data_IF_047066322217
#
_entry.id   IF_047066322217
#
_cell.length_a   1.000
_cell.length_b   1.000
_cell.length_c   1.000
_cell.angle_alpha   90.00
_cell.angle_beta   90.00
_cell.angle_gamma   90.00
#
_symmetry.space_group_name_H-M   'P 1'
#
loop_
_entity.id
_entity.type
_entity.pdbx_description
1 polymer ?
#
# COMPACT_ATOMS: atom_id res chain seq x y z
N UNK A 1 28.48 -18.16 1.56
CA UNK A 1 28.73 -17.25 0.93
C UNK A 1 28.43 -15.39 1.50
N UNK A 2 29.73 -14.80 1.42
CA UNK A 2 29.91 -13.00 1.69
C UNK A 2 29.10 -12.50 0.72
N UNK A 3 28.28 -11.96 0.77
CA UNK A 3 27.89 -10.63 -0.04
C UNK A 3 29.70 -10.08 -0.94
N UNK A 4 29.62 -9.40 -1.64
CA UNK A 4 30.46 -8.53 -2.22
C UNK A 4 30.09 -7.68 -1.60
N UNK A 5 31.26 -6.87 -1.11
CA UNK A 5 30.75 -5.50 -0.01
C UNK A 5 30.47 -4.24 -1.32
N UNK A 6 29.52 -4.28 -1.52
CA UNK A 6 28.87 -3.08 -2.54
C UNK A 6 30.12 -2.07 -1.60
N UNK A 7 30.89 -1.49 -2.63
CA UNK A 7 31.11 -0.01 -2.17
C UNK A 7 30.29 0.83 -2.41
N UNK A 8 29.87 1.10 -0.42
CA UNK A 8 28.64 1.92 -0.93
C UNK A 8 28.98 3.25 -1.07
N UNK A 9 28.76 3.96 -2.27
CA UNK A 9 28.67 4.90 -2.84
C UNK A 9 27.68 5.79 -2.03
N UNK A 10 27.99 6.86 -1.31
CA UNK A 10 26.82 7.20 -0.44
C UNK A 10 25.57 8.25 -1.61
N UNK A 11 24.65 7.72 -1.93
CA UNK A 11 23.71 7.81 -2.74
C UNK A 11 22.74 9.18 -1.87
N UNK A 12 23.36 10.19 -2.09
CA UNK A 12 23.22 11.48 -1.15
C UNK A 12 22.54 12.32 -2.04
N UNK A 13 20.63 12.29 -2.06
CA UNK A 13 19.94 12.89 -2.65
C UNK A 13 19.15 13.96 -1.27
N UNK A 14 19.23 15.30 -1.47
CA UNK A 14 18.64 15.71 -0.13
C UNK A 14 17.38 16.78 -0.24
N UNK A 15 16.25 15.84 -0.33
CA UNK A 15 14.93 16.20 -0.11
C UNK A 15 14.75 17.87 0.28
N UNK A 16 15.21 18.18 1.52
CA UNK A 16 14.90 19.15 1.99
C UNK A 16 15.87 20.50 1.35
N UNK A 17 17.07 20.32 1.15
CA UNK A 17 17.71 21.02 0.85
C UNK A 17 17.69 21.34 -1.19
N UNK A 18 17.01 20.38 -1.67
CA UNK A 18 17.45 20.60 -3.05
C UNK A 18 15.85 21.20 -3.20
N UNK A 19 15.84 21.95 -4.96
CA UNK A 19 14.92 22.78 -4.85
C UNK A 19 13.45 21.48 -5.36
N UNK A 20 12.45 22.14 -5.01
CA UNK A 20 11.72 21.17 -5.79
C UNK A 20 11.71 21.42 -7.40
N UNK A 21 11.73 19.42 -7.75
CA UNK A 21 11.98 19.11 -9.06
C UNK A 21 10.88 19.64 -9.89
N UNK A 22 11.09 20.59 -10.90
CA UNK A 22 9.92 20.78 -11.87
C UNK A 22 9.59 19.69 -12.38
N UNK A 23 8.09 19.56 -12.92
CA UNK A 23 7.94 18.08 -12.94
C UNK A 23 8.41 17.49 -14.50
N UNK A 24 9.00 18.24 -15.70
CA UNK A 24 9.86 18.16 -16.37
C UNK A 24 11.02 17.12 -16.20
N UNK A 25 12.15 17.37 -15.07
CA UNK A 25 12.65 16.90 -14.79
C UNK A 25 12.73 15.03 -13.92
N UNK A 26 11.63 15.24 -13.52
CA UNK A 26 11.19 14.18 -12.98
C UNK A 26 9.90 12.75 -14.22
N UNK A 27 10.14 13.78 -15.54
CA UNK A 27 9.84 12.84 -16.55
C UNK A 27 10.84 12.45 -17.21
N UNK A 28 11.65 13.37 -17.66
CA UNK A 28 13.21 13.22 -18.34
C UNK A 28 13.84 11.91 -17.17
N UNK A 29 13.66 12.04 -15.59
CA UNK A 29 14.37 11.48 -15.05
C UNK A 29 13.92 9.81 -15.33
N UNK A 30 12.74 9.55 -15.41
CA UNK A 30 11.86 8.74 -15.70
C UNK A 30 12.30 7.70 -17.17
N UNK A 31 11.84 8.76 -18.08
CA UNK A 31 12.55 8.41 -19.27
C UNK A 31 13.71 7.61 -19.49
N UNK A 32 15.17 8.22 -18.61
CA UNK A 32 16.58 7.70 -18.08
C UNK A 32 16.14 6.25 -17.61
N UNK A 33 15.20 6.29 -16.69
CA UNK A 33 15.10 4.93 -15.81
C UNK A 33 14.83 3.59 -17.04
N UNK A 34 13.83 4.36 -17.89
CA UNK A 34 13.04 3.60 -18.58
C UNK A 34 13.71 2.85 -20.06
N UNK A 35 14.83 3.96 -20.43
CA UNK A 35 16.00 3.06 -21.14
C UNK A 35 16.99 2.38 -20.84
N UNK A 36 17.67 2.79 -19.61
CA UNK A 36 18.60 1.77 -18.81
C UNK A 36 17.66 0.42 -18.06
N UNK A 37 16.54 0.44 -17.73
CA UNK A 37 15.47 -0.62 -17.53
C UNK A 37 15.43 -1.94 -19.21
N UNK A 38 15.29 -1.08 -20.10
CA UNK A 38 15.24 -1.57 -21.33
C UNK A 38 16.60 -2.66 -21.80
N UNK A 39 17.68 -1.51 -21.78
CA UNK A 39 19.15 -1.42 -22.04
C UNK A 39 19.41 -3.30 -21.04
N UNK A 40 19.00 -3.15 -19.31
CA UNK A 40 19.28 -4.53 -18.60
C UNK A 40 18.50 -5.47 -18.95
N UNK A 41 17.15 -5.44 -20.03
CA UNK A 41 16.80 -6.61 -20.07
C UNK A 41 17.18 -7.03 -21.12
N UNK A 42 17.91 -6.72 -22.07
CA UNK A 42 18.44 -6.94 -23.52
C UNK A 42 19.72 -7.38 -22.87
N UNK A 43 20.35 -7.00 -22.32
CA UNK A 43 21.57 -7.95 -21.71
C UNK A 43 21.60 -9.25 -20.87
N UNK A 44 20.17 -9.91 -21.19
CA UNK A 44 19.90 -11.23 -20.66
C UNK A 44 20.14 -11.90 -19.49
N UNK A 45 20.46 -10.35 -18.77
CA UNK A 45 19.90 -10.27 -17.39
C UNK A 45 18.01 -11.54 -17.34
N UNK A 46 17.84 -12.49 -17.45
CA UNK A 46 16.32 -13.40 -16.95
C UNK A 46 16.25 -12.88 -15.77
N UNK A 47 16.53 -12.19 -15.12
CA UNK A 47 16.16 -11.59 -13.46
C UNK A 47 16.38 -10.11 -13.72
N UNK A 48 15.39 -9.38 -13.77
CA UNK A 48 15.85 -7.85 -13.85
C UNK A 48 16.30 -7.74 -12.27
N UNK A 49 16.15 -6.47 -12.05
CA UNK A 49 16.52 -6.30 -9.98
C UNK A 49 15.10 -6.79 -9.09
N UNK A 50 15.52 -8.53 -9.38
CA UNK A 50 14.40 -9.56 -8.58
C UNK A 50 14.47 -8.98 -7.51
N UNK A 51 14.82 -8.36 -6.59
CA UNK A 51 14.92 -7.82 -5.27
C UNK A 51 13.39 -7.53 -4.32
N UNK A 52 12.43 -7.69 -5.65
CA UNK A 52 10.99 -7.33 -4.95
C UNK A 52 10.20 -8.59 -5.65
N UNK A 53 10.73 -9.01 -6.31
CA UNK A 53 9.98 -10.97 -6.85
C UNK A 53 10.75 -12.09 -5.41
N UNK A 54 11.70 -11.99 -5.14
CA UNK A 54 12.19 -12.79 -4.58
C UNK A 54 11.51 -13.28 -3.38
N UNK A 55 11.01 -11.87 -2.95
CA UNK A 55 10.31 -12.09 -1.85
C UNK A 55 8.46 -12.40 -2.34
N UNK A 56 8.26 -12.82 -3.51
CA UNK A 56 6.87 -13.24 -3.93
C UNK A 56 6.82 -15.10 -4.44
N UNK A 57 8.21 -14.85 -4.94
CA UNK A 57 8.82 -16.50 -5.11
C UNK A 57 8.45 -17.38 -3.92
N UNK A 58 7.33 -18.66 -3.56
CA UNK A 58 6.65 -19.01 -2.44
C UNK A 58 5.40 -18.49 -1.86
N UNK A 59 4.75 -17.38 -2.38
CA UNK A 59 3.76 -17.25 -1.89
C UNK A 59 2.57 -17.90 -2.77
N UNK A 60 1.97 -19.82 -1.89
CA UNK A 60 1.17 -20.05 -2.27
C UNK A 60 -0.27 -19.41 -1.45
N UNK A 61 -1.18 -19.21 -2.14
CA UNK A 61 -2.60 -18.59 -1.23
C UNK A 61 -2.98 -19.54 -0.09
N UNK A 62 -2.94 -19.28 0.97
CA UNK A 62 -3.48 -20.60 2.01
C UNK A 62 -5.22 -19.89 1.90
N UNK A 63 -6.36 -20.11 0.79
CA UNK A 63 -7.47 -20.47 1.48
C UNK A 63 -7.73 -20.67 2.52
N UNK A 64 -8.91 -20.78 2.86
CA UNK A 64 -9.89 -21.70 3.46
C UNK A 64 -10.04 -22.57 2.64
N UNK A 65 -10.63 -23.70 3.19
CA UNK A 65 -11.22 -25.09 2.90
C UNK A 65 -12.39 -24.77 1.55
N UNK A 66 -13.21 -23.30 2.63
CA UNK A 66 -14.62 -22.79 1.73
C UNK A 66 -14.40 -22.43 0.59
N UNK A 67 -13.16 -21.37 0.27
CA UNK A 67 -12.87 -20.35 -0.37
C UNK A 67 -12.60 -21.23 -1.85
N UNK A 68 -11.20 -22.52 -1.57
CA UNK A 68 -10.60 -22.75 -2.61
C UNK A 68 -12.12 -23.85 -3.31
N UNK A 69 -13.12 -24.10 -2.67
CA UNK A 69 -13.98 -25.39 -3.12
C UNK A 69 -15.03 -24.55 -3.73
N UNK A 70 -15.49 -23.25 -3.76
CA UNK A 70 -16.03 -21.73 -4.32
C UNK A 70 -15.09 -21.70 -5.13
N UNK A 71 -14.11 -21.25 -5.44
CA UNK A 71 -13.11 -20.98 -6.94
C UNK A 71 -13.15 -22.26 -7.60
N UNK A 72 -12.93 -23.43 -7.16
CA UNK A 72 -13.19 -24.77 -8.18
C UNK A 72 -14.32 -24.90 -8.87
N UNK A 73 -15.77 -24.67 -8.23
CA UNK A 73 -16.58 -24.41 -8.63
C UNK A 73 -17.02 -23.10 -9.90
N UNK A 74 -16.44 -22.20 -8.98
CA UNK A 74 -16.75 -20.90 -10.20
C UNK A 74 -15.72 -21.07 -11.60
N UNK A 75 -14.45 -21.86 -11.44
CA UNK A 75 -13.55 -21.98 -12.41
C UNK A 75 -14.24 -23.31 -13.56
N UNK A 76 -14.80 -23.82 -13.00
CA UNK A 76 -15.92 -24.95 -13.33
C UNK A 76 -16.68 -24.40 -14.38
N UNK A 77 -17.29 -23.28 -13.85
CA UNK A 77 -18.62 -22.75 -14.39
C UNK A 77 -18.39 -21.63 -15.17
N UNK A 78 -16.89 -21.38 -15.97
CA UNK A 78 -16.82 -20.62 -16.28
C UNK A 78 -16.96 -18.88 -16.20
N UNK A 79 -16.78 -19.01 -14.92
CA UNK A 79 -16.66 -17.58 -13.62
C UNK A 79 -18.11 -17.25 -14.23
N UNK A 80 -19.04 -18.14 -14.00
CA UNK A 80 -20.95 -17.26 -13.48
C UNK A 80 -20.79 -18.08 -11.93
N UNK A 81 -21.39 -17.35 -11.08
CA UNK A 81 -21.69 -17.56 -9.73
C UNK A 81 -22.37 -18.88 -9.49
N UNK A 82 -21.84 -19.45 -8.63
CA UNK A 82 -22.58 -20.80 -8.52
C UNK A 82 -24.27 -20.35 -7.45
N UNK A 83 -25.16 -21.20 -8.49
CA UNK A 83 -26.72 -21.03 -7.95
C UNK A 83 -26.97 -21.55 -6.62
N UNK A 84 -26.11 -20.69 -5.21
CA UNK A 84 -26.61 -21.53 -4.32
C UNK A 84 -28.30 -21.14 -3.44
N UNK A 85 -28.67 -22.80 -2.92
CA UNK A 85 -30.07 -22.44 -2.26
C UNK A 85 -30.13 -21.47 -1.29
N UNK A 86 -31.07 -20.89 -1.35
CA UNK A 86 -31.17 -19.79 -0.19
C UNK A 86 -30.95 -20.41 1.06
N UNK A 87 -30.27 -19.53 1.80
CA UNK A 87 -29.51 -20.41 3.10
C UNK A 87 -31.01 -20.65 4.06
N UNK A 88 -31.61 -19.86 3.99
CA UNK A 88 -33.87 -20.01 4.13
C UNK A 88 -34.38 -20.57 3.30
N UNK A 89 -35.10 -21.47 3.79
CA UNK A 89 -36.61 -21.14 2.81
C UNK A 89 -37.19 -20.12 2.32
N UNK A 90 -37.31 -19.65 1.63
CA UNK A 90 -38.49 -18.11 1.61
C UNK A 90 -39.67 -18.48 2.13
N UNK A 91 -40.48 -19.81 2.09
CA UNK A 91 -41.86 -20.02 2.63
C UNK A 91 -41.74 -20.65 3.39
N UNK A 92 -42.07 -21.05 5.01
CA UNK A 92 -42.22 -22.26 5.50
C UNK A 92 -43.86 -22.48 5.31
N UNK A 93 -43.41 -23.95 5.12
CA UNK A 93 -45.09 -24.24 4.18
C UNK A 93 -46.30 -23.56 4.43
N UNK A 94 -47.32 -22.97 3.73
CA UNK A 94 -48.30 -22.31 4.27
C UNK A 94 -49.55 -23.57 3.91
N UNK A 95 -50.58 -24.06 4.33
CA UNK A 95 -51.66 -24.94 3.96
C UNK A 95 -51.64 -25.17 2.66
N UNK A 96 -51.85 -26.59 2.41
CA UNK A 96 -51.73 -27.08 0.31
C UNK A 96 -52.94 -26.48 0.12
N UNK A 97 -52.94 -25.06 -1.15
CA UNK A 97 -53.62 -25.01 -1.89
C UNK A 97 -54.08 -25.59 -3.36
N UNK A 98 -54.97 -25.46 -3.78
CA UNK A 98 -55.44 -25.52 -5.39
C UNK A 98 -55.26 -26.96 -5.40
N UNK A 99 -54.87 -27.92 -6.71
CA UNK A 99 -54.96 -29.28 -6.63
C UNK A 99 -54.45 -29.65 -5.92
N UNK A 100 -53.46 -29.65 -5.01
CA UNK A 100 -52.57 -30.07 -4.20
C UNK A 100 -53.33 -30.40 -2.23
N UNK A 101 -54.54 -29.66 -2.05
CA UNK A 101 -55.69 -29.90 -1.13
C UNK A 101 -56.29 -30.94 -1.23
N UNK A 102 -56.09 -31.97 -2.22
CA UNK A 102 -56.82 -33.57 -2.14
C UNK A 102 -55.91 -34.06 -1.83
N UNK A 103 -54.63 -34.00 -1.69
CA UNK A 103 -53.41 -35.22 -1.79
C UNK A 103 -52.81 -34.75 -0.10
N UNK A 104 -52.94 -36.27 0.23
CA UNK A 104 -52.78 -36.49 1.70
C UNK A 104 -51.20 -36.54 2.10
N UNK A 105 -50.62 -36.75 1.45
CA UNK A 105 -49.10 -36.73 1.58
C UNK A 105 -48.53 -34.76 1.19
N UNK A 106 -49.20 -33.87 0.55
CA UNK A 106 -48.91 -32.58 0.59
C UNK A 106 -49.72 -32.47 1.88
N UNK A 107 -50.62 -32.77 2.35
CA UNK A 107 -51.10 -32.36 4.02
C UNK A 107 -49.73 -32.62 4.81
N UNK A 108 -49.38 -33.83 4.58
CA UNK A 108 -48.62 -34.54 5.86
C UNK A 108 -47.25 -33.61 6.12
N UNK A 109 -46.99 -33.44 4.88
CA UNK A 109 -45.54 -32.52 4.77
C UNK A 109 -45.83 -31.17 5.18
N UNK A 110 -46.57 -30.65 4.81
CA UNK A 110 -47.08 -29.23 5.59
C UNK A 110 -47.41 -29.29 6.96
N UNK A 111 -47.81 -30.05 7.65
CA UNK A 111 -48.13 -30.84 9.26
C UNK A 111 -46.80 -30.39 9.37
N UNK A 112 -45.85 -31.46 8.62
CA UNK A 112 -44.50 -31.81 9.14
C UNK A 112 -43.53 -29.71 9.32
N UNK A 113 -43.96 -29.49 8.38
CA UNK A 113 -43.25 -28.08 7.94
C UNK A 113 -43.62 -26.75 9.29
N UNK A 114 -44.85 -27.09 9.36
CA UNK A 114 -45.58 -26.53 10.59
C UNK A 114 -45.27 -26.91 11.98
N UNK A 115 -45.19 -27.86 11.99
CA UNK A 115 -44.59 -28.26 13.68
C UNK A 115 -43.09 -27.95 13.85
N UNK A 116 -42.27 -28.08 12.81
CA UNK A 116 -40.73 -27.25 12.96
C UNK A 116 -40.85 -25.98 13.06
N UNK A 117 -41.64 -25.12 12.20
CA UNK A 117 -42.27 -23.50 12.21
C UNK A 117 -43.08 -23.28 13.76
N UNK A 118 -43.36 -24.01 14.96
CA UNK A 118 -43.84 -23.89 15.89
C UNK A 118 -42.59 -23.93 16.65
N UNK A 119 -41.31 -25.20 16.45
CA UNK A 119 -40.33 -25.24 17.58
C UNK A 119 -39.62 -24.20 17.39
N UNK A 120 -39.84 -23.66 16.08
CA UNK A 120 -38.75 -22.44 15.94
C UNK A 120 -39.02 -21.55 16.55
N UNK A 121 -40.32 -20.77 16.46
CA UNK A 121 -41.47 -19.83 16.78
C UNK A 121 -40.60 -19.84 18.65
N UNK A 122 -41.36 -21.12 19.09
CA UNK A 122 -40.85 -21.27 20.29
C UNK A 122 -39.57 -20.53 20.80
N UNK A 123 -38.37 -21.64 20.10
CA UNK A 123 -36.58 -21.33 20.48
C UNK A 123 -37.14 -19.66 19.94
N UNK A 124 -37.14 -18.92 19.16
CA UNK A 124 -37.03 -17.49 19.18
C UNK A 124 -38.10 -16.52 19.95
N UNK A 125 -38.92 -16.95 21.26
CA UNK A 125 -39.46 -16.24 22.11
C UNK A 125 -38.55 -16.30 23.15
N UNK A 126 -37.52 -17.92 23.25
CA UNK A 126 -36.89 -17.80 24.51
C UNK A 126 -35.79 -16.79 24.11
N UNK A 127 -35.37 -16.60 22.88
CA UNK A 127 -33.99 -15.65 21.88
C UNK A 127 -34.23 -14.64 22.65
N UNK A 128 -35.72 -14.10 22.24
CA UNK A 128 -35.93 -12.58 22.24
C UNK A 128 -36.40 -12.53 23.84
N UNK A 129 -36.82 -13.42 24.86
CA UNK A 129 -37.09 -13.40 26.31
C UNK A 129 -35.47 -12.47 26.54
N UNK A 130 -34.22 -13.74 26.55
CA UNK A 130 -32.77 -13.63 26.14
C UNK A 130 -32.50 -12.38 25.89
N UNK A 131 -32.18 -11.93 25.04
CA UNK A 131 -32.28 -10.50 24.66
C UNK A 131 -32.75 -9.43 25.05
N UNK A 132 -33.87 -9.59 25.64
CA UNK A 132 -34.87 -8.43 26.35
C UNK A 132 -34.37 -8.27 27.65
N UNK A 133 -33.43 -9.49 28.20
CA UNK A 133 -32.92 -9.14 29.55
C UNK A 133 -31.61 -9.01 29.30
N UNK A 134 -30.67 -9.18 28.13
CA UNK A 134 -29.25 -9.44 28.56
C UNK A 134 -28.67 -8.61 27.01
N UNK A 135 -29.71 -8.51 26.45
CA UNK A 135 -29.29 -7.61 25.04
C UNK A 135 -28.79 -6.09 25.45
N UNK A 136 -29.24 -5.39 25.87
CA UNK A 136 -29.07 -4.07 26.31
C UNK A 136 -27.64 -3.97 26.92
N UNK A 137 -27.16 -4.57 28.13
CA UNK A 137 -26.31 -4.59 28.72
C UNK A 137 -24.89 -5.17 28.06
N UNK A 138 -25.34 -6.45 26.99
CA UNK A 138 -24.33 -6.79 26.14
C UNK A 138 -23.93 -5.73 25.25
N UNK A 139 -24.84 -5.44 24.80
CA UNK A 139 -24.63 -3.91 23.71
C UNK A 139 -23.63 -2.98 24.27
N UNK A 140 -24.37 -2.11 25.35
CA UNK A 140 -23.37 -1.23 25.87
C UNK A 140 -21.77 -2.18 26.01
N UNK A 141 -21.45 -3.06 27.10
CA UNK A 141 -20.43 -3.86 26.96
C UNK A 141 -19.65 -3.52 25.69
N UNK A 142 -20.34 -4.04 24.37
CA UNK A 142 -19.29 -4.31 22.89
C UNK A 142 -19.55 -2.46 22.94
N UNK A 143 -20.17 -1.66 23.42
CA UNK A 143 -19.48 -0.80 22.49
C UNK A 143 -18.39 0.07 23.55
N UNK A 144 -18.31 -0.48 25.18
CA UNK A 144 -17.26 0.26 25.63
C UNK A 144 -15.89 -0.42 25.23
N UNK A 145 -16.24 -1.72 24.56
CA UNK A 145 -14.78 -2.13 24.31
C UNK A 145 -14.30 -1.29 23.05
N UNK A 146 -15.45 -1.45 21.72
CA UNK A 146 -15.17 -0.85 20.55
C UNK A 146 -14.54 0.69 21.33
N UNK A 147 -15.19 1.59 21.73
CA UNK A 147 -14.29 2.89 22.11
C UNK A 147 -13.08 2.76 22.85
N UNK A 148 -12.83 1.46 23.68
CA UNK A 148 -11.72 1.38 24.69
C UNK A 148 -10.43 0.84 23.05
N UNK A 149 -11.27 0.32 22.55
CA UNK A 149 -9.77 -0.22 21.54
C UNK A 149 -9.68 0.93 20.33
N UNK A 150 -10.83 1.89 19.78
CA UNK A 150 -10.54 3.55 19.28
C UNK A 150 -9.78 3.95 20.08
N UNK A 151 -9.71 4.47 21.09
CA UNK A 151 -9.05 5.18 21.66
C UNK A 151 -7.41 4.50 21.72
N UNK A 152 -7.30 3.46 21.63
CA UNK A 152 -5.91 2.95 21.74
C UNK A 152 -4.98 2.58 20.61
N UNK A 153 -6.38 2.57 19.24
CA UNK A 153 -5.49 2.43 18.40
C UNK A 153 -5.63 4.53 17.65
N UNK A 154 -6.49 5.08 18.11
CA UNK A 154 -5.82 6.59 18.04
C UNK A 154 -4.63 7.01 18.62
N UNK A 155 -4.53 6.45 20.03
CA UNK A 155 -2.98 6.52 20.64
C UNK A 155 -1.80 6.25 20.26
N UNK A 156 -1.77 5.40 19.26
CA UNK A 156 -0.90 4.54 18.49
C UNK A 156 -0.64 5.55 17.30
N UNK A 157 -1.54 5.93 16.78
CA UNK A 157 -1.23 6.10 15.58
C UNK A 157 -0.41 7.53 15.65
N UNK A 158 -1.36 8.75 16.77
CA UNK A 158 -0.56 9.81 16.99
C UNK A 158 1.01 9.53 17.73
N UNK A 159 1.33 8.28 18.59
CA UNK A 159 2.51 8.47 18.01
C UNK A 159 3.10 7.85 17.30
N UNK A 160 3.42 7.14 16.48
CA UNK A 160 3.86 7.27 15.15
C UNK A 160 3.80 8.39 14.26
N UNK A 161 2.54 9.18 14.50
CA UNK A 161 3.17 10.69 13.96
C UNK A 161 3.94 11.51 14.34
N UNK A 162 4.32 11.27 15.84
CA UNK A 162 5.24 12.13 16.28
C UNK A 162 6.94 11.37 16.03
N UNK A 163 6.85 10.19 16.06
CA UNK A 163 8.26 9.43 15.27
C UNK A 163 8.29 9.59 14.03
N UNK A 164 7.20 9.66 13.16
CA UNK A 164 7.76 10.27 11.94
C UNK A 164 7.92 11.84 12.11
N UNK A 165 7.67 12.60 12.49
CA UNK A 165 7.40 13.77 13.18
C UNK A 165 9.18 14.13 13.55
N UNK A 166 9.59 13.62 14.31
CA UNK A 166 10.70 13.73 14.73
C UNK A 166 11.54 13.07 14.73
N UNK A 167 11.57 11.92 13.14
CA UNK A 167 12.57 11.65 12.18
C UNK A 167 12.56 12.72 11.39
N UNK A 168 11.97 13.53 11.06
CA UNK A 168 11.62 14.51 9.74
C UNK A 168 12.66 15.57 10.32
N UNK A 169 12.20 15.55 11.61
CA UNK A 169 12.98 16.84 12.27
C UNK A 169 14.78 16.48 11.86
N UNK A 170 14.78 15.41 12.78
CA UNK A 170 15.91 15.18 12.53
C UNK A 170 16.98 15.30 11.33
N UNK A 171 16.30 14.71 10.40
CA UNK A 171 16.85 14.86 8.71
C UNK A 171 16.54 16.18 8.86
N UNK A 172 15.68 16.72 8.84
CA UNK A 172 15.73 18.42 8.13
C UNK A 172 16.96 19.21 8.64
N UNK A 173 17.55 18.90 10.06
CA UNK A 173 18.38 19.62 10.97
C UNK A 173 19.37 18.83 10.35
N UNK A 174 19.49 17.45 10.12
CA UNK A 174 21.02 17.32 9.72
C UNK A 174 21.39 18.02 7.87
N UNK A 175 20.68 18.03 7.10
CA UNK A 175 20.64 18.45 5.90
C UNK A 175 20.90 19.99 6.05
N UNK A 176 20.06 20.70 6.76
CA UNK A 176 20.56 22.01 7.38
C UNK A 176 21.58 22.58 7.65
N UNK A 177 22.17 21.44 8.12
CA UNK A 177 23.63 21.85 8.87
C UNK A 177 24.69 21.51 7.38
N UNK A 178 24.40 20.61 6.76
CA UNK A 178 25.35 20.38 5.25
C UNK A 178 25.20 21.29 4.36
N UNK A 179 24.24 22.22 4.18
CA UNK A 179 23.70 23.19 3.80
C UNK A 179 24.39 24.59 3.42
N UNK A 180 25.08 25.27 4.56
CA UNK A 180 26.23 26.05 5.39
C UNK A 180 27.53 25.45 4.96
N UNK A 181 27.95 24.71 4.88
CA UNK A 181 28.46 23.99 4.31
C UNK A 181 29.12 23.67 3.08
N UNK A 182 28.02 23.24 2.16
CA UNK A 182 27.79 23.37 0.62
C UNK A 182 27.97 24.59 0.09
N UNK A 183 27.62 25.51 0.85
CA UNK A 183 26.98 26.88 -0.15
C UNK A 183 28.53 27.59 0.27
N UNK A 184 28.92 27.52 1.28
CA UNK A 184 30.20 27.62 1.77
C UNK A 184 31.70 27.39 0.86
N UNK A 185 31.57 26.30 0.31
CA UNK A 185 32.27 25.54 -0.75
C UNK A 185 32.12 26.16 -1.85
N UNK A 186 31.18 26.26 -2.56
CA UNK A 186 30.44 26.25 -3.31
C UNK A 186 30.91 28.18 -3.51
N UNK A 187 30.61 28.82 -2.71
CA UNK A 187 30.93 30.18 -3.20
C UNK A 187 32.31 30.21 -3.12
N UNK A 188 33.51 29.20 -2.14
CA UNK A 188 34.93 29.23 -2.52
C UNK A 188 35.23 28.84 -3.75
N UNK A 189 34.52 27.94 -4.33
CA UNK A 189 34.79 27.16 -5.97
C UNK A 189 34.54 28.43 -6.86
N UNK A 190 33.35 28.73 -6.90
CA UNK A 190 33.18 30.02 -7.38
C UNK A 190 34.18 31.55 -7.74
N UNK A 191 34.66 31.50 -6.69
CA UNK A 191 35.68 32.63 -6.77
C UNK A 191 37.07 32.15 -7.17
N UNK A 192 37.30 30.94 -6.95
CA UNK A 192 38.47 30.45 -7.00
C UNK A 192 38.70 30.19 -8.89
N UNK A 193 37.43 29.88 -9.10
CA UNK A 193 37.23 29.87 -10.65
C UNK A 193 37.02 31.07 -11.30
N UNK A 194 36.29 32.20 -10.75
CA UNK A 194 36.54 33.71 -11.32
C UNK A 194 37.65 34.10 -11.38
N UNK A 195 38.94 33.87 -10.33
CA UNK A 195 40.23 34.00 -10.14
C UNK A 195 40.72 33.72 -11.38
N UNK A 196 41.03 32.53 -11.46
CA UNK A 196 41.33 31.66 -12.39
C UNK A 196 41.18 32.19 -14.20
N UNK A 197 39.89 32.56 -14.48
CA UNK A 197 39.36 33.35 -15.36
C UNK A 197 39.91 34.95 -15.97
N UNK A 198 40.51 35.64 -14.52
CA UNK A 198 40.41 36.67 -14.53
C UNK A 198 42.24 37.00 -14.69
N UNK A 199 42.76 36.23 -13.58
CA UNK A 199 44.20 35.96 -14.23
C UNK A 199 44.88 35.24 -15.68
N UNK A 200 43.76 34.38 -16.14
CA UNK A 200 43.95 33.79 -17.76
C UNK A 200 43.91 35.55 -18.82
N UNK A 201 42.94 36.09 -18.40
CA UNK A 201 42.60 36.95 -19.14
C UNK A 201 43.34 38.00 -19.33
N UNK A 202 44.14 38.24 -18.02
CA UNK A 202 45.18 39.24 -17.94
C UNK A 202 46.51 38.94 -18.29
N UNK A 203 46.86 37.47 -18.34
CA UNK A 203 47.76 36.74 -19.24
C UNK A 203 47.75 37.25 -20.50
N UNK A 204 46.82 37.28 -21.22
CA UNK A 204 46.52 37.15 -22.58
C UNK A 204 46.50 38.58 -22.79
N UNK A 205 45.99 39.46 -22.25
CA UNK A 205 46.46 40.75 -22.26
C UNK A 205 47.84 41.74 -22.50
N UNK A 206 48.67 40.96 -21.28
CA UNK A 206 50.14 41.24 -21.49
C UNK A 206 50.34 40.14 -22.42
N UNK A 207 50.25 39.65 -22.92
CA UNK A 207 51.03 38.57 -24.12
C UNK A 207 51.07 39.50 -25.52
N UNK A 208 49.44 40.01 -25.49
CA UNK A 208 49.07 40.57 -26.61
C UNK A 208 49.98 42.33 -26.41
N UNK A 209 49.86 42.95 -25.77
CA UNK A 209 50.52 43.75 -25.59
C UNK A 209 52.73 43.55 -25.35
N UNK A 210 52.49 42.61 -25.06
CA UNK A 210 54.26 42.32 -25.39
C UNK A 210 54.48 41.78 -26.75
N UNK A 211 53.83 41.61 -27.45
CA UNK A 211 53.32 41.37 -28.96
C UNK A 211 53.74 42.10 -29.62
N UNK A 212 52.62 43.51 -29.25
CA UNK A 212 53.07 44.43 -30.03
C UNK A 212 54.35 45.97 -30.27
N UNK A 213 54.94 45.33 -28.51
CA UNK A 213 56.08 45.95 -28.27
C UNK A 213 57.24 45.40 -29.20
N UNK A 214 56.88 44.26 -29.21
CA UNK A 214 58.49 43.56 -30.08
C UNK A 214 58.54 43.60 -31.37
N UNK A 215 57.13 44.54 -31.95
CA UNK A 215 56.96 44.77 -33.74
C UNK A 215 57.14 46.07 -33.90
N UNK A 216 57.66 47.17 -32.96
CA UNK A 216 58.10 48.55 -33.09
C UNK A 216 59.21 48.36 -32.92
#
# INVERSE_FOLDING_TARGET
>A
MSLPSASFLPLDSLPYLDPPSHPDYAAYALTLIEDEMQAMQDEGLETGPDLYLKNVKGYEPNFTQLTEHCLSEISSNEGSTPVRPPLRPSTWGTAPQNSLSSDVQAWKSSVKNLKSKIELEHTNLINLELLSTFGSTSHLLSNSKLQSLQKSLQSNLDSLRLEVDTINSSRKESQESVKVRYTNLNNKWLQLVRANYTLKRAIEDKEVSNKKQKTL
#
